data_IF_809795709457
#
_entry.id   IF_809795709457
#
_cell.length_a   1.000
_cell.length_b   1.000
_cell.length_c   1.000
_cell.angle_alpha   90.00
_cell.angle_beta   90.00
_cell.angle_gamma   90.00
#
_symmetry.space_group_name_H-M   'P 1'
#
loop_
_entity.id
_entity.type
_entity.pdbx_description
1 polymer ?
#
# COMPACT_ATOMS: atom_id res chain seq x y z
N UNK A 1 17.33 -15.27 7.33
CA UNK A 1 16.50 -14.47 8.37
C UNK A 1 15.95 -13.91 7.63
N UNK A 2 14.71 -13.59 7.66
CA UNK A 2 13.26 -12.29 7.02
C UNK A 2 13.88 -11.38 7.93
N UNK A 3 14.13 -9.97 7.20
CA UNK A 3 13.91 -8.59 7.83
C UNK A 3 12.82 -8.42 7.95
N UNK A 4 12.36 -7.97 8.99
CA UNK A 4 11.01 -7.52 9.40
C UNK A 4 11.53 -5.79 8.95
N UNK A 5 9.80 -5.17 8.15
CA UNK A 5 9.94 -4.13 7.54
C UNK A 5 8.87 -3.06 8.36
N UNK A 6 9.01 -2.04 8.42
CA UNK A 6 7.95 -1.16 8.91
C UNK A 6 7.37 -0.95 7.96
N UNK A 7 5.72 -0.72 8.25
CA UNK A 7 4.81 -0.74 7.16
C UNK A 7 3.29 -0.15 7.56
N UNK A 8 3.09 0.76 6.73
CA UNK A 8 1.97 1.21 6.82
C UNK A 8 0.78 0.70 5.57
N UNK A 9 -0.27 0.63 6.11
CA UNK A 9 -1.35 -0.13 5.17
C UNK A 9 -2.64 0.39 5.17
N UNK A 10 -3.21 0.65 3.81
CA UNK A 10 -4.41 1.04 3.58
C UNK A 10 -5.32 0.36 3.32
N UNK A 11 -6.65 0.41 3.40
CA UNK A 11 -7.28 -0.28 2.33
C UNK A 11 -8.10 0.74 1.10
N UNK A 12 -8.70 -0.16 0.01
CA UNK A 12 -8.94 0.82 -0.96
C UNK A 12 -10.31 1.50 -0.92
N UNK A 13 -10.16 2.86 -1.10
CA UNK A 13 -11.27 3.50 -0.78
C UNK A 13 -11.28 4.58 -2.16
N UNK A 14 -12.09 5.10 -2.96
CA UNK A 14 -12.07 6.04 -3.85
C UNK A 14 -11.53 7.61 -3.18
N UNK A 15 -11.42 7.99 -1.98
CA UNK A 15 -11.05 9.06 -1.69
C UNK A 15 -9.51 8.76 -1.21
N UNK A 16 -9.06 7.64 -1.29
CA UNK A 16 -7.70 7.16 -1.26
C UNK A 16 -6.92 7.76 -2.64
N UNK A 17 -7.51 6.86 -3.43
CA UNK A 17 -7.24 7.46 -4.84
C UNK A 17 -7.16 8.41 -5.15
N UNK A 18 -7.84 9.31 -5.19
CA UNK A 18 -7.61 10.66 -5.11
C UNK A 18 -6.78 11.24 -4.66
N UNK A 19 -6.72 10.78 -3.17
CA UNK A 19 -5.28 11.63 -2.39
C UNK A 19 -4.21 11.12 -3.09
N UNK A 20 -3.69 10.01 -3.78
CA UNK A 20 -2.93 9.54 -4.06
C UNK A 20 -2.39 10.60 -5.54
N UNK A 21 -3.25 10.54 -6.15
CA UNK A 21 -3.36 11.74 -7.27
C UNK A 21 -3.15 12.83 -6.77
N UNK A 22 -3.51 13.28 -6.11
CA UNK A 22 -3.24 15.06 -5.44
C UNK A 22 -2.20 15.04 -4.74
N UNK A 23 -1.76 14.16 -4.01
CA UNK A 23 -0.49 14.25 -3.24
C UNK A 23 0.58 13.77 -3.81
N UNK A 24 0.61 12.50 -4.30
CA UNK A 24 1.70 12.33 -5.10
C UNK A 24 1.67 12.00 -6.72
N UNK A 25 0.72 12.41 -7.33
CA UNK A 25 0.77 12.76 -8.77
C UNK A 25 1.13 11.15 -9.41
N UNK A 26 1.41 11.46 -10.36
CA UNK A 26 1.15 9.89 -11.77
C UNK A 26 2.40 8.53 -10.42
N UNK A 27 2.09 7.60 -11.13
CA UNK A 27 3.19 6.75 -10.30
C UNK A 27 4.69 6.77 -11.48
N UNK A 28 5.68 6.84 -10.67
CA UNK A 28 6.99 6.45 -11.20
C UNK A 28 7.46 4.85 -11.66
N UNK A 29 6.45 3.96 -11.28
CA UNK A 29 6.53 2.63 -12.38
C UNK A 29 5.47 2.00 -12.04
N UNK A 30 4.84 1.26 -12.81
CA UNK A 30 3.57 0.12 -13.15
C UNK A 30 4.27 -1.31 -13.44
N UNK A 31 3.79 -2.53 -12.54
CA UNK A 31 3.42 -3.65 -12.81
C UNK A 31 2.60 -4.34 -13.18
N UNK A 32 2.72 -4.98 -14.29
CA UNK A 32 2.04 -5.94 -14.92
C UNK A 32 0.90 -6.71 -13.91
N UNK A 33 1.04 -6.76 -13.15
CA UNK A 33 0.13 -7.59 -12.22
C UNK A 33 -0.56 -6.72 -11.57
N UNK A 34 -0.87 -5.36 -11.58
CA UNK A 34 -1.82 -4.26 -11.71
C UNK A 34 -0.92 -3.30 -10.58
N UNK A 35 0.17 -3.55 -9.96
CA UNK A 35 0.82 -2.85 -9.01
C UNK A 35 1.11 -1.13 -9.50
N UNK A 36 0.85 -0.41 -9.24
CA UNK A 36 1.59 1.28 -8.54
C UNK A 36 2.37 1.35 -8.17
N UNK A 37 3.61 2.54 -8.40
CA UNK A 37 4.68 2.60 -7.77
C UNK A 37 4.87 4.66 -7.27
N UNK A 38 5.05 4.38 -6.28
CA UNK A 38 5.95 6.04 -6.31
C UNK A 38 7.34 5.64 -5.27
N UNK A 39 7.96 6.50 -5.16
CA UNK A 39 9.43 6.58 -4.84
C UNK A 39 9.08 7.85 -4.08
N UNK A 40 9.06 8.82 -2.34
CA UNK A 40 9.38 9.94 -2.19
C UNK A 40 10.36 10.05 -1.17
N UNK A 41 11.23 11.12 -1.30
CA UNK A 41 12.24 11.48 -0.63
C UNK A 41 11.63 12.75 0.23
N UNK A 42 10.46 12.17 0.91
CA UNK A 42 10.01 13.28 1.73
C UNK A 42 9.57 12.60 2.89
N UNK A 43 10.06 11.72 3.48
CA UNK A 43 10.67 10.51 4.91
C UNK A 43 11.00 11.29 5.63
N UNK A 44 10.42 10.98 7.01
CA UNK A 44 11.57 11.39 8.52
C UNK A 44 13.38 11.26 8.14
N UNK A 45 14.03 12.70 8.25
CA UNK A 45 15.45 12.79 7.90
C UNK A 45 15.69 12.64 6.41
N UNK A 46 14.85 12.40 5.24
CA UNK A 46 15.22 12.85 4.12
C UNK A 46 14.82 10.60 3.53
N UNK A 47 14.73 9.95 4.13
CA UNK A 47 14.36 8.63 3.67
C UNK A 47 13.63 8.58 2.79
N UNK A 48 13.80 7.76 1.63
CA UNK A 48 12.92 7.38 0.51
C UNK A 48 12.03 6.56 0.90
N UNK A 49 10.70 6.77 1.11
CA UNK A 49 9.23 5.87 1.49
C UNK A 49 9.43 5.72 0.17
N UNK A 50 8.93 3.89 -0.16
CA UNK A 50 7.98 3.32 -1.05
C UNK A 50 6.24 3.59 -0.97
N UNK A 51 5.31 3.83 -1.80
CA UNK A 51 4.16 3.34 -1.73
C UNK A 51 4.10 2.73 -2.46
N UNK A 52 3.18 1.45 -2.82
CA UNK A 52 3.11 0.25 -3.86
C UNK A 52 0.84 0.37 -3.31
N UNK A 53 0.57 0.75 -4.26
CA UNK A 53 -0.60 0.48 -4.51
C UNK A 53 -0.82 -0.99 -5.04
N UNK A 54 -1.45 -2.00 -4.37
CA UNK A 54 -1.68 -3.12 -4.43
C UNK A 54 -3.02 -3.73 -5.16
N UNK A 55 -2.55 -4.88 -6.46
CA UNK A 55 -4.35 -4.91 -6.90
C UNK A 55 -4.59 -6.10 -6.59
N UNK A 56 -5.98 -6.13 -7.13
CA UNK A 56 -6.59 -7.33 -6.58
C UNK A 56 -6.23 -8.40 -6.90
N UNK A 57 -6.73 -9.99 -5.60
CA UNK A 57 -6.32 -10.84 -6.17
C UNK A 57 -6.71 -11.35 -7.52
N UNK A 58 -5.98 -12.09 -8.09
CA UNK A 58 -5.93 -12.49 -9.68
C UNK A 58 -6.65 -11.41 -10.97
N UNK A 59 -5.69 -10.14 -10.58
CA UNK A 59 -6.22 -8.77 -11.36
C UNK A 59 -6.02 -8.90 -12.55
N UNK A 60 -6.93 -8.58 -13.37
CA UNK A 60 -6.63 -8.18 -15.10
C UNK A 60 -7.02 -6.71 -15.43
N UNK A 61 -5.65 -6.16 -16.11
CA UNK A 61 -5.90 -4.93 -16.23
C UNK A 61 -7.35 -4.74 -17.28
N UNK A 62 -8.63 -3.66 -17.28
CA UNK A 62 -9.49 -3.67 -18.31
C UNK A 62 -8.93 -2.78 -19.18
N UNK A 63 -9.38 -3.25 -20.26
CA UNK A 63 -9.60 -3.16 -21.33
C UNK A 63 -10.25 -1.60 -21.92
N UNK A 64 -9.53 -0.77 -22.45
CA UNK A 64 -8.57 -0.62 -23.86
C UNK A 64 -7.12 -0.10 -23.03
N UNK A 65 -7.31 -0.07 -21.22
CA UNK A 65 -6.55 0.69 -20.58
C UNK A 65 -4.98 -0.38 -20.75
N UNK A 66 -4.03 0.07 -20.32
CA UNK A 66 -2.62 -0.61 -20.15
C UNK A 66 -2.42 -0.01 -18.41
N UNK A 67 -1.49 -0.71 -17.85
CA UNK A 67 -0.89 -1.17 -17.12
C UNK A 67 -0.53 0.52 -16.06
N UNK A 68 -0.28 1.57 -17.26
CA UNK A 68 0.87 2.54 -17.05
C UNK A 68 -0.43 3.92 -16.92
N UNK A 69 -2.11 3.24 -17.87
CA UNK A 69 -2.76 4.32 -18.17
C UNK A 69 -4.05 4.28 -17.02
N UNK A 70 -3.77 2.99 -16.33
CA UNK A 70 -5.13 2.60 -15.88
C UNK A 70 -5.54 3.42 -14.50
N UNK A 71 -4.16 3.70 -13.53
CA UNK A 71 -3.83 4.70 -12.39
C UNK A 71 -4.89 5.78 -12.81
N UNK A 72 -4.04 7.07 -13.27
CA UNK A 72 -4.63 8.20 -14.20
C UNK A 72 -6.09 8.60 -14.32
N UNK A 73 -6.17 7.36 -15.39
CA UNK A 73 -7.92 7.70 -15.90
C UNK A 73 -8.74 7.27 -15.00
N UNK A 74 -8.00 6.27 -13.97
CA UNK A 74 -9.12 6.00 -12.42
C UNK A 74 -9.34 7.23 -11.80
N UNK A 75 -8.16 8.04 -10.77
CA UNK A 75 -8.43 8.98 -10.70
C UNK A 75 -8.96 10.41 -10.91
N UNK A 76 -8.47 10.36 -12.45
CA UNK A 76 -9.56 11.87 -13.20
C UNK A 76 -10.56 11.50 -12.88
N UNK A 77 -11.73 10.28 -13.51
CA UNK A 77 -12.53 9.97 -13.35
C UNK A 77 -13.19 10.08 -11.50
N UNK A 78 -12.28 9.87 -10.71
CA UNK A 78 -13.05 10.27 -9.15
C UNK A 78 -12.87 11.92 -8.92
N UNK A 79 -12.28 12.08 -9.87
CA UNK A 79 -11.57 13.59 -9.30
C UNK A 79 -12.96 14.54 -10.06
N UNK A 80 -13.70 13.78 -10.99
CA UNK A 80 -14.27 14.71 -11.97
C UNK A 80 -15.87 14.16 -11.21
N UNK A 81 -16.18 13.27 -10.85
CA UNK A 81 -17.37 12.43 -10.15
C UNK A 81 -18.22 11.99 -11.32
N UNK A 82 -17.34 10.87 -11.87
CA UNK A 82 -17.96 10.14 -12.95
C UNK A 82 -17.28 8.86 -12.75
N UNK A 83 -17.97 7.88 -13.50
CA UNK A 83 -17.56 6.08 -12.86
C UNK A 83 -16.30 6.09 -13.76
N UNK A 84 -15.45 5.66 -12.71
CA UNK A 84 -13.95 4.71 -13.37
C UNK A 84 -14.24 3.35 -14.19
N UNK A 85 -13.09 2.93 -14.92
CA UNK A 85 -13.32 1.50 -15.49
C UNK A 85 -14.19 0.25 -14.65
N UNK A 86 -13.79 0.32 -13.83
CA UNK A 86 -13.81 -0.54 -13.31
C UNK A 86 -14.51 0.36 -11.31
N UNK A 87 -14.68 -0.23 -10.54
CA UNK A 87 -15.15 0.17 -9.00
C UNK A 87 -13.78 -0.17 -8.89
N UNK A 88 -13.01 1.16 -7.62
CA UNK A 88 -11.83 1.04 -6.93
C UNK A 88 -11.40 -0.16 -6.22
N UNK A 89 -12.24 -0.68 -5.66
CA UNK A 89 -11.93 -2.35 -4.97
C UNK A 89 -12.32 -3.56 -5.94
N UNK A 90 -12.41 -3.30 -7.47
CA UNK A 90 -11.94 -4.44 -8.14
C UNK A 90 -10.46 -4.25 -8.85
N UNK A 91 -9.94 -3.17 -8.70
CA UNK A 91 -8.74 -2.77 -8.95
C UNK A 91 -7.48 -2.81 -8.50
N UNK A 92 -7.77 -2.60 -7.24
CA UNK A 92 -6.87 -2.33 -6.02
C UNK A 92 -7.42 -2.89 -4.83
N UNK A 93 -7.08 -3.56 -3.87
CA UNK A 93 -6.82 -4.41 -2.62
C UNK A 93 -6.52 -3.06 -1.44
N UNK A 94 -5.71 -2.39 -1.78
CA UNK A 94 -4.78 -1.21 -1.01
C UNK A 94 -3.92 -1.00 -1.14
N UNK A 95 -3.31 0.65 -0.52
CA UNK A 95 -1.94 0.87 -0.56
C UNK A 95 -1.05 0.08 0.49
N UNK A 96 0.10 0.43 0.24
CA UNK A 96 1.30 -0.22 1.48
C UNK A 96 2.50 0.96 1.45
N UNK A 97 2.86 1.60 2.37
CA UNK A 97 3.96 2.48 2.39
C UNK A 97 5.46 1.58 3.47
N UNK A 98 6.00 1.25 2.92
CA UNK A 98 7.47 1.34 3.44
C UNK A 98 8.51 1.83 3.18
N UNK A 99 10.01 1.92 3.97
CA UNK A 99 11.33 2.61 3.65
C UNK A 99 11.59 1.54 2.37
N UNK A 100 11.89 2.22 1.09
CA UNK A 100 12.73 1.87 -0.07
C UNK A 100 13.82 0.89 0.02
N UNK A 101 14.72 1.50 0.93
CA UNK A 101 15.70 0.85 1.35
C UNK A 101 15.96 0.08 2.41
N UNK A 102 17.80 -0.07 3.04
CA UNK A 102 17.87 -0.88 4.24
C UNK A 102 17.68 -0.07 5.21
N UNK A 103 17.38 1.33 4.96
CA UNK A 103 17.21 2.03 6.17
C UNK A 103 16.10 1.08 7.34
N UNK A 104 16.14 2.05 8.52
CA UNK A 104 15.29 1.41 8.89
C UNK A 104 14.52 2.84 9.72
N UNK A 105 13.35 2.53 10.09
CA UNK A 105 12.07 3.54 10.69
C UNK A 105 11.57 2.63 11.59
N UNK A 106 11.02 3.27 12.76
CA UNK A 106 10.16 3.05 13.68
C UNK A 106 8.82 2.94 13.38
N UNK A 107 7.73 1.94 13.50
CA UNK A 107 6.47 1.78 12.57
C UNK A 107 5.73 3.41 12.96
N UNK A 108 5.68 3.78 14.05
CA UNK A 108 4.86 4.24 14.59
C UNK A 108 5.49 5.84 13.79
N UNK A 109 6.65 6.17 13.63
CA UNK A 109 7.35 7.29 13.07
C UNK A 109 7.11 7.23 11.41
N UNK A 110 7.53 6.15 11.07
CA UNK A 110 6.40 5.90 9.71
C UNK A 110 4.92 6.33 9.25
N UNK A 111 4.21 5.75 10.36
CA UNK A 111 2.76 5.91 10.27
C UNK A 111 2.03 7.55 10.17
N UNK A 112 2.93 8.42 11.25
CA UNK A 112 2.84 9.74 11.03
C UNK A 112 3.22 10.26 10.38
N UNK A 113 4.42 10.22 9.67
CA UNK A 113 5.18 10.80 8.43
C UNK A 113 4.00 10.44 7.04
N UNK A 114 3.51 9.49 7.11
CA UNK A 114 3.10 8.75 5.77
C UNK A 114 1.21 9.59 5.77
N UNK A 115 0.69 9.77 7.40
CA UNK A 115 -0.10 10.54 7.44
C UNK A 115 -0.54 11.76 6.95
N UNK A 116 1.08 12.44 7.39
CA UNK A 116 1.03 13.94 6.98
C UNK A 116 1.63 14.14 5.65
N UNK A 117 2.00 13.11 4.87
CA UNK A 117 2.10 13.09 3.54
C UNK A 117 0.69 13.28 2.67
N UNK A 118 0.23 11.55 3.22
CA UNK A 118 -1.25 11.24 2.66
C UNK A 118 -2.30 11.93 2.65
N UNK A 119 -2.26 12.57 3.90
CA UNK A 119 -3.66 13.60 4.69
C UNK A 119 -4.70 12.76 5.33
N UNK A 120 -4.26 10.82 5.07
CA UNK A 120 -5.38 9.77 5.67
C UNK A 120 -4.16 8.95 6.36
N UNK A 121 -5.07 8.73 8.02
CA UNK A 121 -4.34 7.83 8.79
C UNK A 121 -4.55 6.59 8.24
N UNK A 122 -3.83 5.53 8.32
CA UNK A 122 -3.61 4.07 8.03
C UNK A 122 -4.25 3.38 8.84
N UNK A 123 -5.20 2.33 8.38
CA UNK A 123 -5.80 1.39 8.59
C UNK A 123 -5.20 0.21 9.74
N UNK A 124 -3.62 0.15 9.32
CA UNK A 124 -2.96 -0.83 10.24
C UNK A 124 -1.08 -0.35 10.42
N UNK A 125 -0.42 -0.13 10.72
CA UNK A 125 0.77 0.33 10.58
C UNK A 125 1.42 -0.65 11.79
N UNK A 126 2.96 -1.15 11.58
CA UNK A 126 3.71 -2.01 12.60
C UNK A 126 4.84 -2.90 11.55
N UNK A 127 5.54 -4.41 12.17
CA UNK A 127 6.42 -4.75 10.99
C UNK A 127 5.94 -5.84 10.51
N UNK A 128 6.32 -5.69 9.68
CA UNK A 128 5.57 -7.20 8.61
C UNK A 128 6.61 -8.16 7.86
N UNK A 129 6.79 -9.16 7.33
CA UNK A 129 7.68 -10.13 7.12
C UNK A 129 7.38 -10.07 5.36
N UNK A 130 8.07 -9.28 4.47
CA UNK A 130 7.58 -9.10 2.80
C UNK A 130 8.40 -10.23 2.68
N UNK A 131 9.09 -10.98 3.05
CA UNK A 131 9.62 -12.45 2.21
C UNK A 131 8.42 -13.58 2.44
N UNK A 132 7.53 -13.79 3.35
CA UNK A 132 6.86 -14.66 3.82
C UNK A 132 5.65 -14.44 2.65
N UNK A 133 5.34 -13.25 3.24
CA UNK A 133 3.68 -12.50 2.29
C UNK A 133 4.28 -12.55 1.02
N UNK A 134 5.54 -12.54 -0.06
CA UNK A 134 5.83 -12.63 -1.57
C UNK A 134 5.98 -14.11 -1.50
N UNK A 135 6.57 -14.86 -0.54
CA UNK A 135 6.74 -16.64 -0.86
C UNK A 135 5.10 -17.12 -0.88
N UNK A 136 4.21 -16.36 -0.39
CA UNK A 136 2.69 -16.77 0.06
C UNK A 136 2.18 -16.41 -1.49
N UNK A 137 2.24 -15.04 -2.11
CA UNK A 137 1.73 -14.48 -3.12
C UNK A 137 1.72 -15.70 -4.51
N UNK A 138 3.46 -16.01 -4.74
CA UNK A 138 4.13 -17.04 -5.26
C UNK A 138 3.34 -17.84 -5.57
N UNK A 139 3.48 -18.71 -4.49
CA UNK A 139 2.93 -20.13 -4.21
C UNK A 139 1.43 -20.27 -4.38
N UNK A 140 0.60 -19.17 -4.81
CA UNK A 140 -0.89 -19.06 -5.01
C UNK A 140 -0.89 -18.75 -6.11
N UNK A 141 0.05 -18.03 -7.20
CA UNK A 141 0.24 -17.65 -8.59
C UNK A 141 -0.76 -16.37 -8.71
N UNK A 142 -0.52 -15.16 -7.26
CA UNK A 142 -1.34 -13.90 -7.40
C UNK A 142 -2.52 -14.04 -7.05
N UNK A 143 -2.94 -15.12 -6.94
CA UNK A 143 -4.66 -15.08 -6.36
C UNK A 143 -5.23 -15.21 -4.75
N UNK A 144 -4.24 -13.72 -4.23
CA UNK A 144 -4.28 -13.82 -2.35
C UNK A 144 -4.04 -12.40 -2.63
N UNK A 145 -4.69 -11.56 -1.54
CA UNK A 145 -4.36 -10.10 -1.51
C UNK A 145 -2.97 -10.08 -0.34
N UNK A 146 -2.28 -9.31 -1.30
CA UNK A 146 -1.03 -9.03 0.01
C UNK A 146 -1.51 -8.03 0.98
N UNK A 147 -2.54 -7.22 0.63
CA UNK A 147 -3.11 -6.24 1.41
C UNK A 147 -3.63 -6.82 2.94
N UNK A 148 -4.33 -8.02 2.72
CA UNK A 148 -4.65 -8.53 3.73
C UNK A 148 -3.97 -9.19 4.92
N UNK A 149 -3.02 -10.01 3.84
CA UNK A 149 -1.83 -10.70 4.58
C UNK A 149 -1.22 -9.70 5.35
N UNK A 150 -0.86 -8.45 4.80
CA UNK A 150 -0.11 -7.78 5.30
C UNK A 150 -1.05 -6.88 7.05
N UNK A 151 -2.03 -7.08 6.91
CA UNK A 151 -2.83 -6.25 7.71
C UNK A 151 -3.13 -7.65 8.39
N UNK A 152 -3.14 -8.76 8.59
CA UNK A 152 -2.97 -9.87 9.70
C UNK A 152 -1.58 -9.67 10.49
N UNK A 153 -0.64 -9.64 9.91
CA UNK A 153 0.57 -9.26 11.11
C UNK A 153 0.80 -8.21 11.46
N UNK A 154 0.03 -6.87 11.23
CA UNK A 154 -0.07 -5.87 11.79
C UNK A 154 -0.76 -6.07 12.51
N UNK A 155 -1.85 -6.82 12.78
CA UNK A 155 -2.67 -6.76 13.45
C UNK A 155 -2.49 -7.71 14.58
N UNK A 156 -1.34 -8.75 14.46
CA UNK A 156 -1.06 -9.63 15.59
C UNK A 156 0.24 -9.19 16.45
N UNK A 157 -0.05 -8.16 16.42
CA UNK A 157 1.18 -7.25 17.38
C UNK A 157 0.80 -6.84 18.66
N UNK A 158 -0.37 -6.40 18.83
CA UNK A 158 -1.05 -5.85 20.08
C UNK A 158 -2.22 -6.87 20.65
N UNK A 159 -0.96 -7.64 21.50
CA UNK A 159 -1.13 -8.52 22.29
C UNK A 159 -0.04 -9.56 22.60
N UNK A 160 0.73 -9.46 24.13
CA UNK A 160 0.16 -9.25 25.24
C UNK A 160 1.01 -8.47 26.40
N UNK A 161 0.67 -7.14 26.59
CA UNK A 161 0.95 -7.08 28.34
C UNK A 161 0.38 -7.22 29.67
N UNK A 162 0.93 -8.52 29.89
CA UNK A 162 0.30 -9.02 30.97
C UNK A 162 0.81 -8.82 32.07
N UNK A 163 0.24 -7.80 32.92
CA UNK A 163 -0.05 -7.05 33.98
C UNK A 163 0.04 -8.08 35.19
N UNK A 164 1.31 -8.10 35.84
CA UNK A 164 1.39 -9.15 36.91
C UNK A 164 2.02 -8.23 37.75
N UNK A 165 0.60 -7.37 38.59
CA UNK A 165 0.90 -6.57 39.99
C UNK A 165 1.49 -7.78 40.79
N UNK A 166 2.57 -7.02 41.95
CA UNK A 166 2.50 -8.01 43.40
C UNK A 166 1.26 -7.24 44.15
#
# INVERSE_FOLDING_TARGET
MASLVSTCVWRTTPALIVALDERLGEPVDAYVNGSQVWLRDEGPDGITLEWRLHPVAGYRCPEPFNTYDIFPATALALAEGTDPAKPVDQLWDGLEVFVAFEEKLEPLILSGAATDILGIAPDGFGLADHQEIGDLWEARGGHVSIIEALLDQLTTTIGTTDASSP
#
